data_IF_709119664939
#
_entry.id   IF_709119664939
#
_cell.length_a   1.000
_cell.length_b   1.000
_cell.length_c   1.000
_cell.angle_alpha   90.00
_cell.angle_beta   90.00
_cell.angle_gamma   90.00
#
_symmetry.space_group_name_H-M   'P 1'
#
loop_
_entity.id
_entity.type
_entity.pdbx_description
1 polymer ?
#
# COMPACT_ATOMS: atom_id res chain seq x y z
N UNK A 1 20.36 -18.36 10.42
CA UNK A 1 19.97 -17.50 11.29
C UNK A 1 18.93 -16.05 11.12
N UNK A 2 18.77 -15.38 9.89
CA UNK A 2 18.21 -14.45 9.35
C UNK A 2 16.60 -14.95 9.26
N UNK A 3 16.32 -16.46 8.88
CA UNK A 3 14.55 -17.03 9.16
C UNK A 3 14.36 -16.61 10.41
N UNK A 4 15.12 -17.71 11.22
CA UNK A 4 14.96 -17.57 12.44
C UNK A 4 14.27 -16.40 13.15
N UNK A 5 14.92 -15.33 13.11
CA UNK A 5 14.57 -13.74 13.78
C UNK A 5 13.37 -12.86 13.02
N UNK A 6 13.42 -13.42 11.52
CA UNK A 6 12.08 -13.01 11.29
C UNK A 6 10.54 -13.65 12.14
N UNK A 7 10.78 -15.40 12.00
CA UNK A 7 10.02 -15.87 12.65
C UNK A 7 9.55 -15.29 14.11
N UNK A 8 10.97 -15.44 14.68
CA UNK A 8 10.49 -14.74 15.97
C UNK A 8 10.38 -13.27 16.19
N UNK A 9 10.47 -12.50 15.70
CA UNK A 9 9.64 -11.35 15.58
C UNK A 9 8.18 -10.81 14.95
N UNK A 10 8.12 -11.62 14.13
CA UNK A 10 6.26 -12.37 13.91
C UNK A 10 5.59 -12.90 14.98
N UNK A 11 6.31 -13.85 15.88
CA UNK A 11 5.57 -14.75 16.72
C UNK A 11 5.26 -13.52 17.92
N UNK A 12 6.74 -12.63 18.15
CA UNK A 12 6.35 -11.42 19.56
C UNK A 12 5.21 -10.75 19.07
N UNK A 13 5.38 -10.42 17.59
CA UNK A 13 4.12 -9.52 17.23
C UNK A 13 3.46 -9.56 17.33
N UNK A 14 2.58 -10.96 16.78
CA UNK A 14 1.48 -11.95 17.26
C UNK A 14 0.78 -11.61 18.74
N UNK A 15 1.98 -12.18 19.79
CA UNK A 15 1.28 -12.56 21.02
C UNK A 15 1.07 -11.28 21.42
N UNK A 16 1.96 -9.64 21.21
CA UNK A 16 1.24 -8.29 21.46
C UNK A 16 0.23 -8.21 21.17
N UNK A 17 0.14 -8.55 20.29
CA UNK A 17 -1.61 -8.40 19.14
C UNK A 17 -2.65 -8.74 20.37
N UNK A 18 -2.70 -10.21 20.53
CA UNK A 18 -3.16 -10.97 20.95
C UNK A 18 -3.43 -10.34 22.63
N UNK A 19 -2.09 -9.89 23.02
CA UNK A 19 -2.36 -9.45 24.99
C UNK A 19 -3.37 -8.16 25.03
N UNK A 20 -2.11 -7.04 23.61
CA UNK A 20 -3.37 -5.89 23.56
C UNK A 20 -4.95 -6.12 23.48
N UNK A 21 -5.27 -6.99 22.78
CA UNK A 21 -7.08 -7.88 22.67
C UNK A 21 -7.45 -8.39 23.87
N UNK A 22 -6.73 -9.01 24.61
CA UNK A 22 -6.94 -9.88 25.66
C UNK A 22 -7.14 -8.61 27.17
N UNK A 23 -6.19 -7.99 27.31
CA UNK A 23 -5.75 -6.45 27.74
C UNK A 23 -7.33 -5.67 27.96
N UNK A 24 -8.17 -5.60 26.54
CA UNK A 24 -8.89 -4.84 25.72
C UNK A 24 -10.20 -5.16 26.80
N UNK A 25 -10.56 -6.82 26.67
CA UNK A 25 -11.78 -7.74 27.24
C UNK A 25 -11.48 -7.38 28.50
N UNK A 26 -10.95 -7.33 29.54
CA UNK A 26 -10.50 -6.73 30.56
C UNK A 26 -10.73 -5.57 31.16
N UNK A 27 -10.71 -4.88 30.18
CA UNK A 27 -11.14 -3.22 30.47
C UNK A 27 -12.54 -3.21 29.81
N UNK A 28 -12.94 -3.90 29.51
CA UNK A 28 -14.22 -3.71 29.49
C UNK A 28 -15.44 -4.19 30.72
N UNK A 29 -14.90 -5.45 31.06
CA UNK A 29 -15.18 -5.94 32.42
C UNK A 29 -14.83 -5.42 33.48
N UNK A 30 -14.18 -4.77 33.59
CA UNK A 30 -13.75 -4.20 34.69
C UNK A 30 -13.87 -2.43 34.83
N UNK A 31 -14.14 -1.57 33.99
CA UNK A 31 -14.63 -0.27 33.52
C UNK A 31 -15.83 0.07 32.47
N UNK A 32 -16.61 -0.96 32.06
CA UNK A 32 -17.84 -1.02 31.28
C UNK A 32 -17.50 -1.08 30.08
N UNK A 33 -18.46 -1.48 29.19
CA UNK A 33 -17.96 -1.47 27.98
C UNK A 33 -17.85 -0.53 27.04
N UNK A 34 -18.44 0.84 27.27
CA UNK A 34 -18.58 2.23 26.79
C UNK A 34 -16.86 2.78 27.25
N UNK A 35 -16.55 2.75 28.18
CA UNK A 35 -15.00 3.03 28.28
C UNK A 35 -14.25 2.76 27.86
N UNK A 36 -14.42 0.95 27.98
CA UNK A 36 -13.59 -0.30 27.04
C UNK A 36 -13.71 0.33 25.30
N UNK A 37 -14.70 0.40 24.66
CA UNK A 37 -14.62 0.23 22.96
C UNK A 37 -13.95 2.05 23.10
N UNK A 38 -14.15 2.86 23.72
CA UNK A 38 -13.52 4.18 23.07
C UNK A 38 -12.07 3.97 23.73
N UNK A 39 -11.65 3.55 24.97
CA UNK A 39 -9.58 2.95 24.44
C UNK A 39 -9.39 2.21 23.64
N UNK A 40 -9.92 1.15 23.37
CA UNK A 40 -9.68 0.08 22.27
C UNK A 40 -9.65 1.22 20.88
N UNK A 41 -10.83 1.86 20.30
CA UNK A 41 -10.81 2.79 19.24
C UNK A 41 -9.31 3.41 18.98
N UNK A 42 -9.08 4.15 20.20
CA UNK A 42 -7.64 5.19 20.41
C UNK A 42 -6.72 4.36 19.77
N UNK A 43 -6.32 2.94 20.44
CA UNK A 43 -5.79 1.96 20.66
C UNK A 43 -4.95 1.76 19.07
N UNK A 44 -6.22 0.88 18.29
CA UNK A 44 -6.45 1.16 17.27
C UNK A 44 -5.92 1.86 16.07
N UNK A 45 -6.32 3.45 16.64
CA UNK A 45 -5.94 4.52 15.30
C UNK A 45 -4.41 4.64 15.74
N UNK A 46 -4.13 5.04 16.93
CA UNK A 46 -2.26 4.65 17.47
C UNK A 46 -1.77 4.08 16.45
N UNK A 47 -2.48 2.28 16.43
CA UNK A 47 -1.51 1.33 16.12
C UNK A 47 -1.44 2.01 14.31
N UNK A 48 -2.99 2.03 14.14
CA UNK A 48 -2.84 2.11 12.78
C UNK A 48 -1.63 2.92 11.75
N UNK A 49 -1.19 4.40 12.78
CA UNK A 49 -0.44 5.39 12.34
C UNK A 49 1.04 4.42 12.43
N UNK A 50 1.10 3.29 13.33
CA UNK A 50 2.67 3.10 14.01
C UNK A 50 2.81 1.89 12.65
N UNK A 51 2.00 1.59 12.41
CA UNK A 51 1.62 0.21 11.41
C UNK A 51 2.00 1.28 9.90
N UNK A 52 1.79 2.12 9.87
CA UNK A 52 1.72 3.02 8.56
C UNK A 52 3.53 3.90 8.26
N UNK A 53 3.81 4.26 9.95
CA UNK A 53 5.15 4.68 9.70
C UNK A 53 6.38 3.30 9.47
N UNK A 54 5.77 2.37 10.09
CA UNK A 54 6.57 1.00 10.05
C UNK A 54 6.85 0.62 8.62
N UNK A 55 5.95 0.12 7.99
CA UNK A 55 5.66 0.09 6.49
C UNK A 55 6.05 0.55 5.79
N UNK A 56 6.30 2.62 6.01
CA UNK A 56 7.19 3.11 5.29
C UNK A 56 8.79 2.90 5.21
N UNK A 57 9.35 2.74 6.84
CA UNK A 57 10.38 2.98 6.94
C UNK A 57 10.74 0.75 6.25
N UNK A 58 9.99 0.07 6.55
CA UNK A 58 10.08 -1.27 5.69
C UNK A 58 10.63 -0.82 4.59
N UNK A 59 9.66 -0.17 3.91
CA UNK A 59 9.61 -0.03 2.05
C UNK A 59 11.28 0.50 2.00
N UNK A 60 11.73 1.74 2.30
CA UNK A 60 12.92 2.12 2.40
C UNK A 60 13.72 1.73 2.69
N UNK A 61 14.12 0.38 3.78
CA UNK A 61 15.07 -0.41 4.12
C UNK A 61 15.49 -1.05 2.96
N UNK A 62 13.93 -1.58 2.44
CA UNK A 62 13.75 -2.83 1.43
C UNK A 62 14.51 -2.38 0.64
N UNK A 63 14.05 -1.56 -0.06
CA UNK A 63 14.50 -0.79 -1.36
C UNK A 63 16.04 -0.99 -1.18
N UNK A 64 16.58 0.11 -0.27
CA UNK A 64 18.16 0.29 -0.30
C UNK A 64 18.82 -1.20 -0.16
N UNK A 65 18.53 -2.24 0.72
CA UNK A 65 19.05 -3.70 0.42
C UNK A 65 18.98 -4.53 -0.94
N UNK A 66 17.62 -4.25 -1.57
CA UNK A 66 17.37 -4.63 -2.67
C UNK A 66 17.43 -4.02 -4.60
N UNK A 67 18.57 -2.55 -4.17
CA UNK A 67 19.07 -1.60 -4.91
C UNK A 67 20.17 -2.53 -5.79
N UNK A 68 19.77 -2.87 -6.51
CA UNK A 68 21.31 -3.61 -7.55
C UNK A 68 20.88 -4.98 -7.81
N UNK A 69 19.87 -5.68 -6.90
CA UNK A 69 19.80 -7.16 -6.55
C UNK A 69 18.53 -7.81 -7.65
N UNK A 70 17.91 -6.47 -7.65
CA UNK A 70 16.51 -6.72 -7.87
C UNK A 70 16.13 -6.66 -9.69
N UNK A 71 16.77 -5.45 -10.04
CA UNK A 71 17.16 -5.22 -11.57
C UNK A 71 18.60 -4.28 -11.35
N UNK A 72 19.25 -5.07 -12.24
CA UNK A 72 20.00 -4.82 -12.06
C UNK A 72 20.51 -3.86 -13.81
N UNK A 73 21.75 -3.46 -13.87
CA UNK A 73 21.66 -2.71 -14.87
C UNK A 73 21.13 -3.42 -16.62
N UNK A 74 20.72 -2.50 -17.42
CA UNK A 74 20.03 -3.38 -18.55
C UNK A 74 21.09 -3.90 -19.36
N UNK A 75 20.90 -4.70 -19.94
CA UNK A 75 21.57 -5.06 -20.75
C UNK A 75 22.29 -5.45 -22.22
N UNK A 76 20.46 -4.54 -22.61
CA UNK A 76 20.21 -3.72 -24.07
C UNK A 76 19.47 -2.49 -23.88
N UNK A 77 19.20 -1.99 -24.92
CA UNK A 77 18.50 -0.64 -25.09
C UNK A 77 17.26 -0.96 -24.92
N UNK A 78 16.32 -2.54 -25.24
CA UNK A 78 15.47 -2.48 -25.31
C UNK A 78 15.16 -2.94 -23.30
N UNK A 79 15.80 -3.22 -22.90
CA UNK A 79 16.02 -3.49 -21.19
C UNK A 79 15.84 -1.67 -20.67
N UNK A 80 16.65 -1.21 -21.16
CA UNK A 80 16.60 0.55 -20.96
C UNK A 80 14.91 1.47 -21.06
N UNK A 81 14.24 0.53 -22.16
CA UNK A 81 12.87 0.85 -22.31
C UNK A 81 11.65 0.36 -21.32
N UNK A 82 12.62 -1.15 -21.11
CA UNK A 82 11.41 -1.77 -19.89
C UNK A 82 11.63 -1.34 -18.27
N UNK A 83 12.82 -1.29 -18.23
CA UNK A 83 12.89 -0.07 -16.43
C UNK A 83 12.11 0.67 -16.79
N UNK A 84 12.32 1.79 -17.54
CA UNK A 84 11.91 2.99 -17.42
C UNK A 84 9.84 3.00 -17.74
N UNK A 85 9.27 2.00 -17.96
CA UNK A 85 8.57 1.73 -17.95
C UNK A 85 8.34 1.38 -16.54
N UNK A 86 8.87 0.46 -16.03
CA UNK A 86 8.07 -0.47 -14.62
C UNK A 86 8.40 1.05 -13.63
N UNK A 87 9.82 2.19 -13.79
CA UNK A 87 9.99 2.96 -12.87
C UNK A 87 8.33 3.40 -12.81
N UNK A 88 7.78 3.82 -14.09
CA UNK A 88 6.78 4.76 -14.18
C UNK A 88 5.59 4.58 -13.47
N UNK A 89 5.40 2.83 -13.94
CA UNK A 89 3.76 2.38 -13.25
C UNK A 89 4.22 2.22 -11.71
N UNK A 90 5.86 1.81 -11.30
CA UNK A 90 6.01 1.75 -9.56
C UNK A 90 5.74 3.47 -8.93
N UNK A 91 5.93 4.41 -9.98
CA UNK A 91 5.65 5.54 -9.21
C UNK A 91 4.25 5.61 -8.67
N UNK A 92 3.68 5.73 -9.87
CA UNK A 92 2.33 6.28 -10.09
C UNK A 92 1.14 5.32 -9.01
N UNK A 93 1.37 3.97 -8.99
CA UNK A 93 1.35 3.39 -7.63
C UNK A 93 1.61 3.78 -6.10
N UNK A 94 3.07 4.07 -6.52
CA UNK A 94 3.48 4.43 -5.02
C UNK A 94 3.01 5.63 -4.48
N UNK A 95 2.58 6.94 -5.33
CA UNK A 95 1.99 8.17 -5.03
C UNK A 95 0.31 7.58 -4.91
N UNK A 96 -0.62 6.99 -5.53
CA UNK A 96 -1.69 6.10 -5.45
C UNK A 96 -2.12 5.37 -3.80
N UNK A 97 -0.75 4.73 -3.45
CA UNK A 97 -1.10 3.95 -1.81
C UNK A 97 -0.19 5.19 -0.77
N UNK A 98 0.41 6.41 -1.01
CA UNK A 98 0.69 7.14 -0.32
C UNK A 98 -0.84 7.62 0.21
N UNK A 99 -1.36 8.69 -1.07
CA UNK A 99 -2.92 9.26 -0.77
C UNK A 99 -3.98 8.19 -0.22
N UNK A 100 -4.09 7.03 -0.71
CA UNK A 100 -4.36 5.87 -0.30
C UNK A 100 -4.48 5.40 1.20
N UNK A 101 -3.35 5.56 1.70
CA UNK A 101 -3.30 4.81 3.26
C UNK A 101 -3.02 6.48 4.32
N UNK A 102 -2.74 7.78 3.85
CA UNK A 102 -3.05 9.01 4.31
C UNK A 102 -4.23 9.13 4.47
N UNK A 103 -5.23 8.83 3.86
CA UNK A 103 -6.72 8.92 3.40
C UNK A 103 -7.14 8.00 4.44
N UNK A 104 -6.52 6.88 4.73
CA UNK A 104 -7.16 5.63 5.82
C UNK A 104 -6.98 6.37 7.08
N UNK A 105 -5.95 6.16 6.93
CA UNK A 105 -5.28 6.77 8.68
C UNK A 105 -5.90 8.04 8.98
N UNK A 106 -6.48 9.22 8.28
CA UNK A 106 -7.04 10.17 8.63
C UNK A 106 -8.46 9.95 8.77
N UNK A 107 -8.94 9.40 7.93
CA UNK A 107 -10.22 9.22 8.32
C UNK A 107 -10.78 8.26 9.32
N UNK A 108 -10.28 6.96 9.64
CA UNK A 108 -9.90 6.46 10.96
C UNK A 108 -9.74 7.01 12.42
N UNK A 109 -8.69 8.07 11.85
CA UNK A 109 -8.65 8.52 13.21
C UNK A 109 -9.56 9.81 13.73
N UNK A 110 -9.95 10.71 12.44
CA UNK A 110 -11.14 11.62 12.68
C UNK A 110 -12.60 11.15 12.54
N UNK A 111 -13.17 10.12 12.15
CA UNK A 111 -14.43 9.48 12.65
C UNK A 111 -14.34 8.55 13.48
N UNK A 112 -13.49 8.42 14.36
CA UNK A 112 -13.82 7.04 15.46
C UNK A 112 -15.39 7.77 16.14
N UNK A 113 -15.62 6.37 16.73
CA UNK A 113 -17.04 6.69 17.61
C UNK A 113 -17.10 7.82 18.82
N UNK A 114 -17.83 8.47 18.75
CA UNK A 114 -18.52 9.11 19.89
C UNK A 114 -19.56 9.65 20.54
N UNK A 115 -19.92 9.54 21.32
CA UNK A 115 -21.42 10.12 21.93
C UNK A 115 -22.05 11.35 21.06
N UNK A 116 -20.91 12.54 20.70
CA UNK A 116 -21.26 13.57 19.76
C UNK A 116 -22.35 13.18 18.78
N UNK A 117 -21.63 12.41 17.50
CA UNK A 117 -22.32 11.88 16.45
C UNK A 117 -22.29 10.86 16.05
N UNK A 118 -23.71 10.72 15.45
CA UNK A 118 -24.35 9.68 14.67
C UNK A 118 -23.79 8.95 13.23
N UNK A 119 -23.71 7.55 13.20
CA UNK A 119 -23.38 7.70 11.85
C UNK A 119 -24.21 8.01 10.85
N UNK A 120 -23.97 8.70 9.68
CA UNK A 120 -25.38 8.67 8.74
C UNK A 120 -24.97 7.65 7.89
N UNK A 121 -25.88 7.09 7.84
CA UNK A 121 -26.34 5.85 6.81
C UNK A 121 -26.30 6.29 5.53
N UNK A 122 -25.78 6.09 4.28
CA UNK A 122 -25.28 6.63 3.03
C UNK A 122 -24.82 5.65 1.92
N UNK A 123 -26.40 4.45 2.00
CA UNK A 123 -26.30 3.54 1.13
C UNK A 123 -25.22 3.93 -0.65
N UNK A 124 -25.90 4.74 -1.41
CA UNK A 124 -25.41 5.34 -2.69
C UNK A 124 -25.28 6.41 -2.83
N UNK A 125 -23.99 6.76 -3.55
CA UNK A 125 -23.28 8.01 -4.09
C UNK A 125 -22.64 7.97 -5.23
N UNK A 126 -23.57 8.20 -6.09
CA UNK A 126 -23.12 7.90 -7.59
C UNK A 126 -22.32 9.35 -8.13
N UNK A 127 -21.91 10.28 -7.54
CA UNK A 127 -20.50 10.61 -7.62
C UNK A 127 -19.06 9.99 -7.36
N UNK A 128 -19.24 9.66 -5.99
CA UNK A 128 -18.59 8.73 -5.40
C UNK A 128 -17.74 7.58 -6.19
N UNK A 129 -18.91 6.85 -6.65
CA UNK A 129 -19.12 5.00 -7.86
C UNK A 129 -18.51 5.57 -8.67
N UNK A 130 -18.98 6.68 -9.44
CA UNK A 130 -17.73 7.54 -10.88
C UNK A 130 -16.38 8.06 -10.26
N UNK A 131 -16.20 8.54 -9.39
CA UNK A 131 -15.01 8.98 -8.89
C UNK A 131 -13.81 7.76 -9.05
N UNK A 132 -14.50 6.69 -7.71
CA UNK A 132 -13.55 5.86 -7.94
C UNK A 132 -13.17 4.63 -9.28
N UNK A 133 -14.18 4.76 -10.04
CA UNK A 133 -14.51 3.78 -11.22
C UNK A 133 -13.48 4.69 -12.43
N UNK A 134 -13.75 5.60 -12.65
CA UNK A 134 -13.17 6.62 -13.83
C UNK A 134 -11.73 6.92 -13.64
N UNK A 135 -11.44 7.30 -12.83
CA UNK A 135 -9.92 7.91 -12.14
C UNK A 135 -9.03 6.36 -12.40
N UNK A 136 -9.27 5.43 -11.72
CA UNK A 136 -8.33 3.71 -12.04
C UNK A 136 -8.54 3.46 -13.57
N UNK A 137 -9.71 3.54 -14.02
CA UNK A 137 -9.99 3.36 -15.83
C UNK A 137 -9.17 4.21 -16.62
N UNK A 138 -9.04 5.81 -16.17
CA UNK A 138 -8.30 6.48 -17.32
C UNK A 138 -6.65 6.20 -16.81
N UNK A 139 -6.40 6.00 -15.94
CA UNK A 139 -5.16 5.60 -15.43
C UNK A 139 -4.08 4.18 -16.18
N UNK A 140 -5.18 3.24 -15.77
CA UNK A 140 -5.07 2.03 -16.56
C UNK A 140 -5.03 2.21 -18.20
N UNK A 141 -5.77 2.76 -18.74
CA UNK A 141 -5.82 2.95 -20.03
C UNK A 141 -4.69 3.75 -20.26
N UNK A 142 -4.25 4.92 -19.61
CA UNK A 142 -3.10 5.46 -20.12
C UNK A 142 -1.45 4.67 -20.10
N UNK A 143 -1.72 3.89 -19.02
CA UNK A 143 -0.24 2.67 -18.79
C UNK A 143 -0.60 1.71 -19.54
N UNK A 144 -1.38 1.11 -20.47
CA UNK A 144 -1.69 -0.16 -20.69
C UNK A 144 -1.70 0.82 -22.43
N UNK A 145 -1.74 1.75 -22.85
CA UNK A 145 -1.75 2.70 -23.90
C UNK A 145 0.23 2.90 -24.59
N UNK A 146 0.90 3.37 -23.36
CA UNK A 146 2.06 3.81 -23.03
C UNK A 146 3.02 1.90 -23.41
N UNK A 147 2.28 1.32 -22.76
CA UNK A 147 2.47 -0.12 -22.33
C UNK A 147 3.04 -0.81 -24.15
N UNK A 148 1.61 -1.06 -24.86
CA UNK A 148 1.67 -0.98 -26.22
C UNK A 148 2.28 -0.32 -27.02
N UNK A 149 2.72 1.09 -27.23
CA UNK A 149 3.52 1.57 -27.59
C UNK A 149 4.66 1.40 -27.71
N UNK A 150 5.66 1.06 -26.27
CA UNK A 150 6.89 0.31 -25.86
C UNK A 150 6.90 -0.79 -26.85
N UNK A 151 6.07 -1.87 -26.58
CA UNK A 151 5.67 -2.84 -27.08
C UNK A 151 5.68 -3.14 -28.76
N UNK A 152 5.30 -2.58 -29.30
CA UNK A 152 5.24 -2.13 -30.74
C UNK A 152 6.94 -1.95 -31.29
N UNK A 153 7.52 -0.26 -30.31
CA UNK A 153 8.51 -0.61 -30.73
C UNK A 153 9.55 -1.33 -30.48
N UNK A 154 9.71 -2.52 -29.64
CA UNK A 154 10.79 -3.39 -29.36
C UNK A 154 10.33 -4.41 -30.35
N UNK A 155 9.27 -4.88 -30.31
CA UNK A 155 8.83 -6.06 -31.18
C UNK A 155 8.59 -5.79 -32.82
N UNK A 156 9.12 -4.34 -32.97
CA UNK A 156 8.74 -3.83 -34.88
C UNK A 156 9.92 -4.44 -35.42
N UNK A 157 10.05 -4.27 -36.97
CA UNK A 157 10.93 -5.15 -37.70
C UNK A 157 12.22 -4.61 -37.22
N UNK A 158 13.15 -5.56 -37.07
CA UNK A 158 14.44 -4.92 -37.04
C UNK A 158 14.97 -4.27 -38.50
N UNK A 159 15.98 -3.46 -37.55
CA UNK A 159 16.73 -2.18 -38.15
C UNK A 159 17.39 -2.75 -39.66
N UNK A 160 17.49 -2.10 -40.41
CA UNK A 160 18.14 -2.67 -41.96
C UNK A 160 19.91 -3.24 -41.86
N UNK A 161 20.04 -3.11 -40.85
CA UNK A 161 21.31 -3.24 -40.57
C UNK A 161 22.01 -4.36 -39.08
N UNK A 162 20.60 -5.00 -39.19
CA UNK A 162 20.58 -6.20 -37.96
C UNK A 162 21.27 -7.31 -38.62
N UNK A 163 22.11 -7.70 -38.00
CA UNK A 163 22.41 -8.69 -38.48
C UNK A 163 21.59 -10.01 -38.38
N UNK A 164 21.53 -11.20 -39.53
CA UNK A 164 20.19 -11.97 -39.39
C UNK A 164 21.44 -13.07 -38.56
N UNK A 165 20.77 -13.96 -37.44
CA UNK A 165 21.51 -15.18 -37.21
C UNK A 165 20.77 -16.37 -36.85
#
# INVERSE_FOLDING_TARGET
MQTFFIIVILAIGFMITFQIAKASEYVAVLRGEEKARKQTNKVNAFLLLVFLIAGLIGVYYCNEQLKGRILGAPASDHGVLIDRMLYITIAITFIVFIITQVALFWFSFKYQESDKRKPYYYPHNNKLELIWTVIPAITLTVLVGFGLFYWFKITGKAPKNAMEV
#
